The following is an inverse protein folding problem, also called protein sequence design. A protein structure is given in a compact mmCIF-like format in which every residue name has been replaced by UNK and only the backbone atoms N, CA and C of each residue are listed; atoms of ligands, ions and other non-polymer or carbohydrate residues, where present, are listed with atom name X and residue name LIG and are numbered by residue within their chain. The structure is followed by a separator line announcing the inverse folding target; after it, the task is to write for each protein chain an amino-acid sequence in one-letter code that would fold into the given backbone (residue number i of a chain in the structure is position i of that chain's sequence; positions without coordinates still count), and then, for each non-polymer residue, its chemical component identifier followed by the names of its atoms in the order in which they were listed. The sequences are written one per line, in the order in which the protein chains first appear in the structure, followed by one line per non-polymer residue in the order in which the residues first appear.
data_IF_870547469244
#
_entry.id   IF_870547469244
#
_cell.length_a   1.000
_cell.length_b   1.000
_cell.length_c   1.000
_cell.angle_alpha   90.00
_cell.angle_beta   90.00
_cell.angle_gamma   90.00
#
_symmetry.space_group_name_H-M   'P 1'
#
loop_
_entity.id
_entity.type
_entity.pdbx_description
1 polymer ?
#
# COMPACT_ATOMS: atom_id res chain seq x y z
N UNK A 1 9.66 24.76 -6.08
CA UNK A 1 9.79 23.75 -4.99
C UNK A 1 9.15 22.24 -5.32
N UNK A 2 9.50 21.41 -5.06
CA UNK A 2 8.88 20.04 -6.04
C UNK A 2 8.16 19.42 -4.72
N UNK A 3 7.05 18.87 -5.80
CA UNK A 3 5.71 18.93 -4.98
C UNK A 3 5.37 17.19 -4.55
N UNK A 4 5.24 16.58 -3.36
CA UNK A 4 4.73 15.41 -2.84
C UNK A 4 3.62 15.44 -3.59
N UNK A 5 2.96 13.77 -4.03
CA UNK A 5 1.96 13.12 -4.47
C UNK A 5 0.73 13.73 -3.66
N UNK A 6 1.19 13.07 -2.41
CA UNK A 6 0.12 13.44 -0.72
C UNK A 6 0.76 14.40 0.36
N UNK A 7 0.31 15.01 0.67
CA UNK A 7 0.50 15.49 2.06
C UNK A 7 0.25 14.26 2.87
N UNK A 8 0.53 14.52 4.37
CA UNK A 8 0.73 13.85 5.42
C UNK A 8 -1.48 14.22 6.10
N UNK A 9 -1.79 13.65 6.21
CA UNK A 9 -2.52 14.08 7.39
C UNK A 9 -2.40 15.23 8.75
N UNK A 10 -1.29 14.57 9.28
CA UNK A 10 -0.81 15.68 10.29
C UNK A 10 1.09 15.84 9.82
N UNK A 11 1.00 17.09 9.31
CA UNK A 11 2.28 17.19 8.81
C UNK A 11 3.19 17.36 10.22
N UNK A 12 2.94 17.62 11.47
CA UNK A 12 3.87 17.82 12.54
C UNK A 12 4.53 16.70 12.38
N UNK A 13 3.42 15.27 12.85
CA UNK A 13 4.03 14.15 12.84
C UNK A 13 4.21 13.21 11.91
N UNK A 14 4.83 13.66 10.62
CA UNK A 14 5.32 13.56 9.53
C UNK A 14 6.85 13.57 9.20
N UNK A 15 7.48 13.03 8.46
CA UNK A 15 8.44 13.33 7.51
C UNK A 15 8.49 12.72 6.46
N UNK A 16 9.02 13.46 5.40
CA UNK A 16 9.31 13.45 4.14
C UNK A 16 10.74 13.38 3.69
N UNK A 17 10.81 12.51 2.96
CA UNK A 17 12.01 11.95 2.02
C UNK A 17 11.87 12.24 0.41
N UNK A 18 12.95 12.26 -0.58
CA UNK A 18 12.62 12.19 -1.72
C UNK A 18 13.66 12.16 -3.04
N UNK A 19 14.28 10.84 -3.45
CA UNK A 19 15.12 11.41 -4.33
C UNK A 19 14.80 11.45 -5.89
N UNK A 20 15.60 12.06 -6.32
CA UNK A 20 14.76 12.31 -7.65
C UNK A 20 16.04 12.20 -8.66
N UNK A 21 15.45 11.38 -9.93
CA UNK A 21 16.37 11.26 -11.01
C UNK A 21 17.55 9.63 -10.89
N UNK A 22 16.50 9.13 -9.60
CA UNK A 22 17.93 7.78 -9.49
C UNK A 22 17.76 6.94 -10.60
N UNK A 23 19.30 6.54 -10.69
CA UNK A 23 19.69 5.10 -11.80
C UNK A 23 19.18 3.87 -11.57
N UNK A 24 18.11 3.57 -11.10
CA UNK A 24 17.46 2.45 -10.59
C UNK A 24 16.42 1.87 -11.75
N UNK A 25 15.93 0.96 -11.80
CA UNK A 25 14.93 0.50 -13.02
C UNK A 25 13.66 0.32 -12.02
N UNK A 26 13.18 1.61 -12.54
CA UNK A 26 11.88 1.86 -12.02
C UNK A 26 10.74 0.35 -11.94
N UNK A 27 10.47 -0.27 -12.62
CA UNK A 27 9.65 -1.64 -12.56
C UNK A 27 10.24 -2.47 -11.55
N UNK A 28 11.34 -2.51 -10.96
CA UNK A 28 12.01 -3.15 -9.56
C UNK A 28 12.26 -2.69 -8.94
N UNK A 29 12.01 -1.03 -8.82
CA UNK A 29 11.76 -0.38 -7.49
C UNK A 29 10.57 0.39 -7.26
N UNK A 30 9.31 -0.01 -8.13
CA UNK A 30 8.02 0.18 -7.43
C UNK A 30 7.56 -1.30 -6.94
N UNK A 31 8.17 -2.32 -7.36
CA UNK A 31 7.87 -3.47 -6.31
C UNK A 31 8.28 -3.88 -5.24
N UNK A 32 9.21 -3.50 -5.35
CA UNK A 32 10.05 -3.37 -3.91
C UNK A 32 9.60 -2.35 -3.04
N UNK A 33 9.11 -0.90 -3.45
CA UNK A 33 8.74 -0.04 -2.43
C UNK A 33 7.10 -0.80 -2.29
N UNK A 34 6.57 -1.05 -2.77
CA UNK A 34 4.89 -1.79 -2.73
C UNK A 34 5.01 -2.81 -1.30
N UNK A 35 6.24 -3.61 -1.49
CA UNK A 35 6.28 -4.52 -0.17
C UNK A 35 6.72 -3.82 1.05
N UNK A 36 7.24 -2.55 0.83
CA UNK A 36 7.49 -2.08 2.48
C UNK A 36 6.56 -1.13 3.06
N UNK A 37 5.52 -0.91 2.32
CA UNK A 37 4.12 0.17 2.32
C UNK A 37 3.91 -0.77 3.80
N UNK A 38 3.09 0.37 4.33
CA UNK A 38 2.87 0.28 5.89
C UNK A 38 3.49 -0.66 6.53
N UNK A 39 4.76 -0.85 6.49
CA UNK A 39 5.63 -1.52 7.51
C UNK A 39 5.99 -0.79 8.90
N UNK A 40 6.12 -1.07 9.53
CA UNK A 40 7.04 0.49 10.82
C UNK A 40 8.34 0.15 10.22
N UNK A 41 9.06 0.90 10.99
CA UNK A 41 10.48 1.64 9.90
C UNK A 41 11.23 0.37 10.20
N UNK A 42 11.78 -0.01 11.49
CA UNK A 42 12.81 -1.17 11.92
C UNK A 42 12.63 -2.30 10.72
N UNK A 43 11.42 -2.88 10.91
CA UNK A 43 10.75 -3.88 10.10
C UNK A 43 10.69 -3.85 8.30
N UNK A 44 10.77 -2.46 7.86
CA UNK A 44 11.37 -2.53 6.35
C UNK A 44 12.80 -2.22 6.40
N UNK A 45 13.46 -1.63 7.23
CA UNK A 45 15.37 -1.53 7.19
C UNK A 45 15.72 -3.45 7.07
N UNK A 46 15.36 -4.26 8.31
CA UNK A 46 15.42 -5.80 8.22
C UNK A 46 15.08 -6.24 6.97
N UNK A 47 13.91 -6.10 6.12
CA UNK A 47 13.27 -7.18 5.52
C UNK A 47 14.19 -6.25 4.03
N UNK A 48 14.71 -4.90 3.76
CA UNK A 48 15.32 -4.50 2.69
C UNK A 48 17.22 -5.18 2.65
N UNK A 49 17.28 -5.54 4.19
CA UNK A 49 18.93 -6.28 4.21
C UNK A 49 18.85 -7.32 3.83
N UNK A 50 17.39 -8.17 4.40
CA UNK A 50 17.63 -9.93 4.34
C UNK A 50 17.48 -9.82 2.72
N UNK A 51 16.83 -8.92 1.77
CA UNK A 51 16.51 -9.18 0.58
C UNK A 51 17.84 -8.92 -0.29
N UNK A 52 18.49 -8.18 0.47
CA UNK A 52 20.21 -8.17 -0.12
C UNK A 52 21.18 -9.43 0.26
N UNK A 53 20.49 -9.82 1.34
CA UNK A 53 21.41 -11.07 1.72
C UNK A 53 20.50 -12.22 0.76
N UNK A 54 19.35 -12.16 0.31
CA UNK A 54 18.81 -13.24 -0.32
C UNK A 54 18.04 -14.26 0.36
N UNK A 55 17.73 -13.71 1.95
CA UNK A 55 17.01 -14.45 3.03
C UNK A 55 15.22 -14.65 2.44
N UNK A 56 14.91 -13.49 2.08
CA UNK A 56 13.60 -12.75 1.94
C UNK A 56 13.38 -12.34 0.55
N UNK A 57 12.40 -12.93 -0.62
CA UNK A 57 12.32 -12.31 -2.04
C UNK A 57 11.29 -11.06 -1.61
N UNK A 58 11.06 -10.28 -2.80
CA UNK A 58 10.38 -9.43 -3.36
C UNK A 58 9.24 -9.69 -3.72
N UNK A 59 8.07 -9.70 -3.97
CA UNK A 59 6.80 -10.42 -4.81
C UNK A 59 6.58 -9.31 -5.59
N UNK A 60 6.81 -9.83 -6.69
CA UNK A 60 6.29 -9.28 -8.63
C UNK A 60 4.95 -8.85 -8.68
N UNK A 61 3.88 -8.10 -8.42
CA UNK A 61 2.38 -7.81 -8.17
C UNK A 61 2.11 -7.76 -10.00
N UNK A 62 2.41 -6.19 -9.99
CA UNK A 62 1.93 -5.72 -11.46
C UNK A 62 3.21 -5.82 -12.72
N UNK A 63 4.55 -6.11 -12.24
CA UNK A 63 5.30 -6.10 -13.38
C UNK A 63 6.43 -7.46 -13.35
N UNK A 64 5.02 -8.84 -13.62
CA UNK A 64 5.28 -10.05 -12.92
C UNK A 64 5.99 -10.66 -14.89
N UNK A 65 5.41 -10.35 -15.95
CA UNK A 65 6.14 -10.92 -17.23
C UNK A 65 7.12 -11.46 -17.38
N UNK A 66 7.55 -12.90 -17.51
CA UNK A 66 8.88 -13.77 -17.39
C UNK A 66 9.70 -13.89 -16.07
N UNK A 67 8.79 -13.90 -14.75
CA UNK A 67 9.26 -13.64 -13.92
C UNK A 67 9.55 -15.21 -12.95
N UNK A 68 10.23 -15.92 -12.84
CA UNK A 68 10.58 -16.91 -12.15
C UNK A 68 9.51 -16.69 -10.82
N UNK A 69 9.46 -18.38 -10.53
CA UNK A 69 8.34 -18.40 -9.15
C UNK A 69 9.39 -19.05 -8.25
N UNK A 70 9.79 -18.26 -6.99
CA UNK A 70 10.47 -18.99 -5.60
C UNK A 70 9.39 -19.09 -4.51
N UNK A 71 9.79 -20.04 -3.79
CA UNK A 71 9.25 -19.96 -2.70
C UNK A 71 9.19 -19.34 -1.73
N UNK A 72 9.92 -18.38 -1.50
CA UNK A 72 10.29 -17.60 -0.55
C UNK A 72 9.04 -16.18 -0.47
N UNK A 73 8.51 -16.33 -2.19
CA UNK A 73 7.06 -15.54 -2.13
C UNK A 73 5.92 -15.48 -2.07
N UNK A 74 5.76 -16.92 -1.76
CA UNK A 74 4.76 -17.73 -1.20
C UNK A 74 3.83 -17.09 -0.12
N UNK A 75 4.82 -16.84 1.10
CA UNK A 75 4.38 -16.13 2.08
C UNK A 75 3.67 -14.64 2.12
N UNK A 76 3.93 -13.98 0.58
CA UNK A 76 3.79 -12.56 0.77
C UNK A 76 2.86 -12.14 -0.65
N UNK A 77 2.26 -13.12 -1.53
CA UNK A 77 1.86 -13.00 -2.58
C UNK A 77 1.25 -14.94 -3.00
N UNK A 78 0.08 -14.79 -3.62
CA UNK A 78 -0.62 -16.28 -4.20
C UNK A 78 0.30 -16.51 -5.54
N UNK A 79 0.98 -15.94 -6.08
CA UNK A 79 1.10 -16.30 -7.42
C UNK A 79 2.88 -17.19 -7.34
N UNK A 80 2.92 -16.73 -5.96
CA UNK A 80 5.08 -17.11 -6.06
C UNK A 80 6.26 -16.80 -6.72
N UNK A 81 5.53 -15.63 -7.73
CA UNK A 81 6.66 -14.93 -8.49
C UNK A 81 7.29 -13.76 -7.56
N UNK A 82 8.50 -13.72 -7.42
CA UNK A 82 9.58 -12.88 -6.46
C UNK A 82 10.80 -12.78 -7.00
N UNK A 83 11.55 -12.09 -6.62
CA UNK A 83 13.19 -11.61 -7.10
C UNK A 83 13.75 -11.02 -6.22
N UNK A 84 14.79 -10.68 -6.20
CA UNK A 84 16.32 -9.66 -5.28
C UNK A 84 16.85 -8.55 -5.91
N UNK A 85 16.06 -7.53 -6.35
CA UNK A 85 16.33 -6.56 -6.95
C UNK A 85 17.44 -5.78 -5.77
N UNK A 86 18.19 -6.25 -5.64
CA UNK A 86 19.97 -5.49 -5.14
C UNK A 86 19.79 -4.16 -4.84
N UNK A 87 19.87 -3.27 -6.28
CA UNK A 87 19.81 -2.14 -6.31
C UNK A 87 18.79 -1.21 -6.42
N UNK A 88 18.02 -1.80 -6.15
CA UNK A 88 16.58 -1.09 -5.28
C UNK A 88 16.41 -0.57 -4.05
N UNK A 89 16.89 -2.09 -3.66
CA UNK A 89 16.83 -2.31 -2.00
C UNK A 89 18.25 -1.32 -1.41
N UNK A 90 19.17 -1.14 -1.82
CA UNK A 90 19.86 -0.12 -1.66
C UNK A 90 19.56 1.08 -1.40
N UNK A 91 18.89 1.76 -2.64
CA UNK A 91 18.40 2.86 -2.53
C UNK A 91 17.38 3.11 -2.03
N UNK A 92 16.46 2.85 -1.71
CA UNK A 92 15.14 2.57 -0.60
C UNK A 92 15.56 2.67 0.74
N UNK A 93 17.07 1.19 0.90
CA UNK A 93 17.34 1.53 2.42
C UNK A 93 17.82 3.05 2.40
N UNK A 94 18.86 3.53 1.67
CA UNK A 94 19.61 5.07 2.11
C UNK A 94 18.17 5.56 2.17
N UNK A 95 17.57 6.16 1.67
CA UNK A 95 16.33 6.97 1.72
C UNK A 95 15.73 6.88 3.09
N UNK A 96 15.19 5.41 3.28
CA UNK A 96 14.97 5.49 4.99
C UNK A 96 15.73 5.86 5.77
N UNK A 97 17.04 5.63 5.55
CA UNK A 97 17.97 6.21 6.43
C UNK A 97 18.15 7.78 6.30
N UNK A 98 17.45 8.53 5.66
CA UNK A 98 17.72 9.87 5.17
C UNK A 98 16.63 10.20 6.03
N UNK A 99 15.26 9.63 5.95
CA UNK A 99 13.93 9.85 6.74
C UNK A 99 14.26 9.62 7.96
N UNK A 100 14.76 8.92 8.33
CA UNK A 100 14.96 9.00 9.67
C UNK A 100 15.76 10.11 10.41
N UNK A 101 16.97 9.98 9.87
CA UNK A 101 17.53 11.58 10.28
C UNK A 101 16.70 12.48 10.09
N UNK A 102 15.63 13.18 9.17
CA UNK A 102 14.55 13.90 9.36
C UNK A 102 13.65 13.90 10.00
N UNK A 103 13.64 12.98 11.02
CA UNK A 103 12.40 12.32 11.67
C UNK A 103 13.23 13.07 13.26
N UNK A 104 14.74 12.52 13.69
CA UNK A 104 15.13 12.68 14.54
C UNK A 104 15.41 14.59 14.92
N UNK A 105 15.48 15.17 13.79
CA UNK A 105 15.47 16.75 13.50
C UNK A 105 14.61 17.05 13.96
N UNK A 106 13.41 16.29 13.83
CA UNK A 106 11.74 16.80 14.18
C UNK A 106 11.44 16.53 15.18
N UNK A 107 12.00 15.73 16.38
CA UNK A 107 12.40 15.12 17.56
C UNK A 107 11.30 13.81 17.48
N UNK A 108 10.75 13.34 16.67
CA UNK A 108 9.68 11.93 16.54
C UNK A 108 10.20 10.89 17.23
N UNK A 109 9.26 10.16 17.32
CA UNK A 109 10.27 9.03 17.87
C UNK A 109 10.66 8.03 16.88
N UNK A 110 11.64 7.70 16.72
CA UNK A 110 12.01 6.01 15.43
C UNK A 110 11.58 5.27 15.58
N UNK A 111 11.04 4.70 16.60
CA UNK A 111 10.66 2.96 16.72
C UNK A 111 9.23 3.15 16.50
N UNK A 112 8.00 3.86 16.74
CA UNK A 112 7.23 4.57 16.32
C UNK A 112 6.40 4.83 15.03
N UNK A 113 7.25 5.28 14.08
CA UNK A 113 7.06 5.51 12.93
C UNK A 113 7.12 4.02 11.75
N UNK A 114 6.12 4.30 11.21
CA UNK A 114 5.85 3.28 10.14
C UNK A 114 5.86 4.41 8.47
N UNK A 115 5.75 3.55 7.73
CA UNK A 115 6.16 3.95 6.05
C UNK A 115 4.50 4.20 5.80
N UNK A 116 4.01 5.42 6.06
CA UNK A 116 2.48 5.73 5.46
C UNK A 116 2.18 5.62 4.48
N UNK A 117 3.14 6.65 3.18
CA UNK A 117 3.58 6.77 1.68
C UNK A 117 4.74 6.32 1.38
N UNK A 118 4.90 5.66 0.10
CA UNK A 118 5.67 5.49 -0.63
C UNK A 118 5.57 5.19 -2.00
N UNK A 119 5.79 5.77 -2.83
CA UNK A 119 5.55 5.95 -4.44
C UNK A 119 6.44 6.00 -4.79
N UNK A 120 6.35 5.74 -6.23
CA UNK A 120 7.60 5.50 -7.20
C UNK A 120 7.44 6.04 -8.49
N UNK A 121 7.84 7.12 -8.94
CA UNK A 121 7.22 7.85 -10.73
C UNK A 121 8.94 7.30 -11.51
N UNK A 122 8.02 7.56 -13.02
CA UNK A 122 9.00 7.53 -13.78
C UNK A 122 9.56 8.54 -13.84
N UNK A 123 11.26 8.67 -14.61
CA UNK A 123 12.16 9.57 -14.52
C UNK A 123 12.19 9.71 -16.14
N UNK A 124 12.74 10.73 -16.58
CA UNK A 124 13.02 11.04 -18.17
C UNK A 124 14.44 10.07 -18.39
N UNK A 125 13.67 8.82 -19.27
CA UNK A 125 14.65 7.89 -19.67
C UNK A 125 15.81 9.01 -20.66
N UNK A 126 16.92 8.10 -20.40
CA UNK A 126 18.08 8.19 -20.77
C UNK A 126 18.63 7.09 -22.03
N UNK A 127 18.82 7.76 -23.29
CA UNK A 127 18.77 7.14 -24.52
C UNK A 127 20.15 7.08 -24.64
N UNK A 128 20.57 5.67 -25.23
CA UNK A 128 21.88 5.09 -26.07
C UNK A 128 21.12 4.27 -27.28
N UNK A 129 22.13 4.12 -28.33
CA UNK A 129 22.27 3.37 -29.08
C UNK A 129 22.66 1.92 -29.43
N UNK A 130 21.64 1.14 -29.83
CA UNK A 130 22.10 -0.06 -30.08
C UNK A 130 22.00 -0.57 -31.30
N UNK A 131 23.57 -0.85 -31.93
CA UNK A 131 22.90 -1.38 -33.81
C UNK A 131 22.64 -2.71 -33.86
N UNK A 132 22.06 -2.80 -34.72
CA UNK A 132 21.49 -4.29 -35.13
C UNK A 132 21.72 -4.25 -36.60
N UNK A 133 21.75 -5.99 -36.97
CA UNK A 133 21.88 -6.50 -38.44
C UNK A 133 21.14 -5.52 -39.46
N UNK A 134 21.66 -5.74 -40.59
CA UNK A 134 21.85 -4.56 -41.88
C UNK A 134 21.55 -3.38 -41.68
N UNK A 135 22.42 -2.81 -40.53
CA UNK A 135 22.48 -1.38 -40.48
C UNK A 135 21.10 -0.48 -39.69
N UNK A 136 20.66 -1.52 -39.06
CA UNK A 136 19.17 -0.85 -38.37
C UNK A 136 20.20 -0.50 -36.97
N UNK A 137 19.70 0.96 -36.60
CA UNK A 137 19.69 0.81 -35.32
C UNK A 137 18.84 1.57 -34.35
N UNK A 138 18.59 0.37 -33.04
CA UNK A 138 17.57 1.01 -32.17
C UNK A 138 18.09 1.65 -30.83
N UNK A 139 16.98 2.32 -29.92
CA UNK A 139 17.06 3.03 -29.15
C UNK A 139 16.98 2.00 -27.77
N UNK A 140 18.46 1.84 -27.21
CA UNK A 140 18.16 1.52 -25.67
C UNK A 140 18.40 2.35 -24.66
N UNK A 141 17.25 2.10 -24.14
CA UNK A 141 16.83 3.23 -22.96
C UNK A 141 17.08 3.04 -21.45
N UNK A 142 17.22 3.25 -20.67
CA UNK A 142 17.04 3.76 -19.55
C UNK A 142 16.25 4.24 -18.82
N UNK A 143 15.34 2.93 -17.41
CA UNK A 143 14.19 3.98 -16.86
C UNK A 143 14.49 4.28 -15.59
N UNK A 144 14.86 4.89 -15.19
CA UNK A 144 14.98 5.41 -14.07
C UNK A 144 13.94 6.06 -13.25
N UNK A 145 14.13 6.52 -11.67
CA UNK A 145 13.08 7.01 -11.17
C UNK A 145 12.70 7.88 -10.41
N UNK A 146 11.50 8.42 -9.45
CA UNK A 146 11.73 8.98 -8.55
C UNK A 146 11.16 8.42 -7.59
N UNK A 147 11.17 9.01 -6.40
CA UNK A 147 11.03 7.67 -5.28
C UNK A 147 10.55 8.87 -4.35
N UNK A 148 9.30 8.85 -3.12
CA UNK A 148 8.69 9.75 -2.70
C UNK A 148 8.46 8.92 -1.20
N UNK A 149 8.86 8.97 -0.16
CA UNK A 149 8.82 8.69 1.29
C UNK A 149 7.97 9.50 2.25
N UNK A 150 6.72 9.28 2.99
CA UNK A 150 6.49 9.82 3.90
C UNK A 150 6.22 8.80 4.74
N UNK A 151 7.29 9.02 6.29
CA UNK A 151 6.70 8.39 7.49
C UNK A 151 5.56 9.52 8.23
N UNK A 152 5.11 8.76 9.19
CA UNK A 152 3.92 9.30 10.30
C UNK A 152 4.10 8.44 11.36
N UNK A 153 4.05 9.08 12.31
CA UNK A 153 3.86 7.98 13.92
C UNK A 153 2.52 7.18 13.81
N UNK A 154 2.64 6.14 14.38
CA UNK A 154 1.41 5.13 14.51
C UNK A 154 0.39 5.78 15.78
N UNK A 155 -0.86 6.75 15.18
CA UNK A 155 -1.78 7.38 15.75
C UNK A 155 -2.98 6.37 16.26
N UNK A 156 -2.64 5.99 17.50
CA UNK A 156 -3.80 4.85 18.26
C UNK A 156 -5.37 4.82 17.92
N UNK A 157 -6.22 3.95 17.56
CA UNK A 157 -7.24 4.91 16.75
C UNK A 157 -8.13 5.13 17.58
N UNK A 158 -8.71 6.55 17.12
CA UNK A 158 -9.27 7.31 17.74
C UNK A 158 -10.79 6.88 17.54
N UNK A 159 -11.26 6.80 18.93
CA UNK A 159 -12.88 6.13 19.05
C UNK A 159 -13.14 7.85 18.54
N UNK A 160 -14.15 6.87 16.71
CA UNK A 160 -15.17 8.21 16.43
C UNK A 160 -16.73 8.49 17.09
N UNK A 161 -16.39 9.78 18.11
CA UNK A 161 -17.67 9.79 19.25
C UNK A 161 -18.67 9.94 17.57
N UNK A 162 -19.84 9.12 17.71
CA UNK A 162 -21.12 9.65 16.95
C UNK A 162 -21.54 10.28 17.57
N UNK A 163 -21.97 11.52 17.89
CA UNK A 163 -23.23 12.32 17.73
C UNK A 163 -24.47 11.82 17.89
N UNK A 164 -24.72 11.32 18.46
CA UNK A 164 -26.59 11.01 18.50
C UNK A 164 -27.46 11.80 17.97
N UNK A 165 -26.81 12.49 16.70
CA UNK A 165 -28.13 13.56 16.70
C UNK A 165 -29.46 13.26 16.66
N UNK A 166 -30.25 12.86 17.68
CA UNK A 166 -32.03 12.84 18.16
C UNK A 166 -32.88 12.97 16.72
N UNK A 167 -33.18 11.55 16.33
CA UNK A 167 -34.50 11.57 15.59
C UNK A 167 -35.47 11.71 16.33
N UNK A 168 -35.54 13.07 16.51
CA UNK A 168 -36.79 13.92 16.84
C UNK A 168 -37.21 15.15 16.33
N UNK A 169 -37.44 14.98 14.85
CA UNK A 169 -38.37 16.00 14.26
C UNK A 169 -38.95 15.52 13.27
N UNK A 170 -40.47 15.59 12.81
CA UNK A 170 -41.18 15.35 12.09
C UNK A 170 -41.97 13.81 11.43
N UNK A 171 -41.99 13.29 12.73
CA UNK A 171 -43.49 12.53 12.56
C UNK A 171 -44.55 13.65 12.50
N UNK A 172 -45.26 14.20 11.55
CA UNK A 172 -46.41 14.76 12.09
C UNK A 172 -47.13 14.59 10.04
N UNK A 173 -46.83 14.32 9.31
CA UNK A 173 -47.82 14.43 7.94
C UNK A 173 -47.78 12.80 7.29
N UNK A 174 -48.54 12.17 8.04
CA UNK A 174 -49.35 10.67 7.13
C UNK A 174 -50.75 10.55 7.91
N UNK A 175 -51.37 11.49 8.06
CA UNK A 175 -52.87 10.81 8.45
C UNK A 175 -53.25 11.95 7.32
N UNK A 176 -53.76 11.08 6.23
CA UNK A 176 -55.28 11.36 5.66
C UNK A 176 -54.61 10.10 4.40
N UNK A 177 -55.09 9.02 3.83
CA UNK A 177 -54.99 8.43 2.68
C UNK A 177 -55.38 7.25 2.67
N UNK A 178 -56.74 6.84 3.68
CA UNK A 178 -57.81 5.54 3.17
C UNK A 178 -57.34 4.94 1.49
N UNK A 179 -56.88 3.78 1.24
CA UNK A 179 -56.85 2.85 0.02
C UNK A 179 -57.10 1.33 0.45
N UNK A 180 -58.13 0.89 0.81
CA UNK A 180 -58.23 -0.36 0.57
C UNK A 180 -58.56 -1.09 -0.40
N UNK A 181 -57.43 -1.93 -0.63
CA UNK A 181 -57.88 -3.09 -1.25
C UNK A 181 -56.70 -4.26 -1.43
N UNK A 182 -57.16 -5.68 -1.37
CA UNK A 182 -56.48 -6.71 -1.71
C UNK A 182 -55.18 -7.90 -1.25
N UNK A 183 -55.78 -8.67 -0.09
CA UNK A 183 -55.98 -10.26 -0.06
C UNK A 183 -54.19 -11.13 -0.54
N UNK A 184 -53.21 -11.11 0.03
CA UNK A 184 -52.63 -11.89 0.08
C UNK A 184 -52.01 -12.67 1.65
N UNK A 185 -52.42 -13.47 2.32
CA UNK A 185 -52.10 -14.17 2.52
C UNK A 185 -50.89 -15.09 2.77
N UNK A 186 -49.85 -14.98 3.09
CA UNK A 186 -48.62 -15.94 3.49
C UNK A 186 -48.57 -16.20 5.03
N UNK A 187 -48.06 -17.31 5.09
CA UNK A 187 -48.39 -18.06 6.80
C UNK A 187 -47.08 -17.50 7.35
N UNK A 188 -46.92 -17.42 8.99
CA UNK A 188 -45.54 -17.80 9.69
C UNK A 188 -45.21 -19.47 9.62
N UNK A 189 -43.92 -19.30 9.76
CA UNK A 189 -43.06 -20.59 9.93
C UNK A 189 -42.99 -20.81 11.77
N UNK A 190 -42.83 -22.30 12.02
CA UNK A 190 -43.28 -22.39 13.49
C UNK A 190 -41.95 -23.28 14.01
N UNK A 191 -40.94 -22.71 14.88
CA UNK A 191 -39.93 -23.17 15.31
C UNK A 191 -40.22 -24.86 15.80
N UNK A 192 -39.17 -25.21 15.52
CA UNK A 192 -38.96 -26.75 16.45
C UNK A 192 -38.52 -26.43 18.22
N UNK A 193 -39.32 -26.96 18.56
CA UNK A 193 -39.26 -27.36 20.01
C UNK A 193 -39.24 -28.83 20.11
N UNK A 194 -38.62 -29.36 20.71
CA UNK A 194 -38.06 -30.72 20.79
C UNK A 194 -39.00 -31.33 22.07
N UNK A 195 -39.95 -32.46 21.95
CA UNK A 195 -40.22 -33.67 22.77
C UNK A 195 -40.11 -34.55 22.10
N UNK A 196 -39.37 -35.49 22.49
CA UNK A 196 -39.29 -36.59 23.89
C UNK A 196 -41.42 -37.22 23.69
N UNK A 197 -41.18 -38.70 23.56
CA UNK A 197 -42.02 -39.92 23.45
C UNK A 197 -41.19 -40.93 23.13
N UNK A 198 -40.64 -42.10 23.91
CA UNK A 198 -41.45 -43.03 24.17
C UNK A 198 -42.31 -43.75 23.25
N UNK A 199 -41.70 -44.96 22.61
CA UNK A 199 -42.25 -46.62 22.83
C UNK A 199 -40.81 -47.23 22.04
#
# INVERSE_FOLDING_TARGET
MVAYSREPENAVKACKARGSDLRVHFKNTRETAQAIKKLELSKAKRYLEDVIAHKQAIPFRRFCGGVGRTAQAKSRHSNGQGRWPVKSARFLLALLKNAESNAEVKGLDADTLYVSHIQVNQAQKQRRRTYRAHGRINPYMSSPCHIEVILSEHIAPVKVTLLETSRAFLCSVLTFGVWNHGRLSRKPSPGSQRKARLV
#
